data_IF_975278510768
#
_entry.id   IF_975278510768
#
_cell.length_a   1.000
_cell.length_b   1.000
_cell.length_c   1.000
_cell.angle_alpha   90.00
_cell.angle_beta   90.00
_cell.angle_gamma   90.00
#
_symmetry.space_group_name_H-M   'P 1'
#
loop_
_entity.id
_entity.type
_entity.pdbx_description
1 polymer ?
#
# COMPACT_ATOMS: atom_id res chain seq x y z
N UNK A 1 -18.66 2.94 -24.98
CA UNK A 1 -17.77 2.08 -24.59
C UNK A 1 -16.94 3.19 -23.14
N UNK A 2 -16.69 3.91 -22.88
CA UNK A 2 -16.21 4.59 -22.66
C UNK A 2 -17.06 4.77 -21.24
N UNK A 3 -18.40 5.11 -21.40
CA UNK A 3 -19.10 4.98 -20.28
C UNK A 3 -19.22 4.11 -19.60
N UNK A 4 -19.44 2.55 -20.30
CA UNK A 4 -19.16 1.42 -19.95
C UNK A 4 -18.06 0.88 -19.22
N UNK A 5 -17.32 1.33 -19.20
CA UNK A 5 -15.89 0.86 -18.26
C UNK A 5 -15.81 1.84 -17.25
N UNK A 6 -16.43 3.21 -17.35
CA UNK A 6 -16.66 4.03 -15.96
C UNK A 6 -17.60 3.29 -15.39
N UNK A 7 -19.12 2.49 -15.55
CA UNK A 7 -20.05 1.93 -14.69
C UNK A 7 -19.33 0.96 -14.45
N UNK A 8 -18.96 0.03 -15.37
CA UNK A 8 -18.12 -1.14 -14.69
C UNK A 8 -16.70 -0.83 -13.65
N UNK A 9 -15.94 -0.02 -13.69
CA UNK A 9 -15.29 0.47 -12.58
C UNK A 9 -15.33 0.57 -11.19
N UNK A 10 -16.73 1.87 -11.25
CA UNK A 10 -17.47 2.08 -10.78
C UNK A 10 -18.48 0.97 -9.86
N UNK A 11 -18.74 0.10 -10.41
CA UNK A 11 -19.42 -1.02 -10.12
C UNK A 11 -18.72 -2.02 -9.36
N UNK A 12 -17.43 -2.32 -9.73
CA UNK A 12 -16.83 -3.38 -9.54
C UNK A 12 -16.03 -2.66 -7.88
N UNK A 13 -15.37 -0.92 -7.74
CA UNK A 13 -14.77 -0.62 -6.98
C UNK A 13 -16.03 -0.54 -5.93
N UNK A 14 -17.59 -0.95 -6.10
CA UNK A 14 -18.17 -0.25 -5.08
C UNK A 14 -18.42 -0.98 -4.14
N UNK A 15 -20.14 -1.00 -3.55
CA UNK A 15 -20.19 -2.05 -2.07
C UNK A 15 -20.01 -3.64 -2.91
N UNK A 16 -20.22 -4.09 -3.42
CA UNK A 16 -19.99 -6.00 -4.01
C UNK A 16 -18.41 -6.00 -3.49
N UNK A 17 -17.20 -5.44 -3.83
CA UNK A 17 -15.83 -5.65 -3.25
C UNK A 17 -15.77 -5.65 -2.39
N UNK A 18 -16.34 -3.98 -1.62
CA UNK A 18 -16.24 -3.94 -0.29
C UNK A 18 -16.32 -4.72 0.95
N UNK A 19 -17.78 -5.26 0.30
CA UNK A 19 -18.27 -6.53 1.15
C UNK A 19 -17.67 -7.15 1.25
N UNK A 20 -17.09 -8.10 0.25
CA UNK A 20 -16.19 -9.10 -0.13
C UNK A 20 -14.94 -8.95 0.71
N UNK A 21 -14.21 -7.75 0.54
CA UNK A 21 -12.73 -7.73 0.84
C UNK A 21 -12.87 -7.59 2.60
N UNK A 22 -14.12 -7.07 3.36
CA UNK A 22 -14.04 -6.66 4.77
C UNK A 22 -14.49 -7.98 4.93
N UNK A 23 -15.38 -8.68 4.22
CA UNK A 23 -16.32 -10.14 4.63
C UNK A 23 -15.05 -11.52 4.72
N UNK A 24 -14.15 -11.43 4.11
CA UNK A 24 -12.83 -12.29 3.75
C UNK A 24 -12.16 -11.84 4.76
N UNK A 25 -11.74 -10.48 4.49
CA UNK A 25 -10.60 -10.31 5.96
C UNK A 25 -11.24 -10.29 7.34
N UNK A 26 -12.21 -9.78 7.94
CA UNK A 26 -12.96 -10.50 9.00
C UNK A 26 -12.98 -11.87 9.29
N UNK A 27 -13.21 -12.68 8.50
CA UNK A 27 -12.78 -14.08 8.42
C UNK A 27 -12.11 -14.93 8.67
N UNK A 28 -10.84 -14.30 8.20
CA UNK A 28 -9.55 -14.48 8.68
C UNK A 28 -9.06 -13.81 10.16
N UNK A 29 -9.62 -12.72 10.40
CA UNK A 29 -9.26 -12.28 11.80
C UNK A 29 -9.68 -13.24 12.66
N UNK A 30 -10.90 -13.51 12.66
CA UNK A 30 -11.61 -14.02 13.45
C UNK A 30 -11.33 -15.69 13.43
N UNK A 31 -10.55 -16.11 12.73
CA UNK A 31 -10.47 -17.63 12.39
C UNK A 31 -8.43 -17.78 13.09
N UNK A 32 -8.28 -16.65 12.67
CA UNK A 32 -6.72 -16.55 13.17
C UNK A 32 -6.43 -15.81 14.93
N UNK A 33 -7.65 -15.76 15.40
CA UNK A 33 -8.02 -15.53 16.90
C UNK A 33 -7.45 -13.77 16.93
N UNK A 34 -7.84 -13.06 16.23
CA UNK A 34 -7.45 -11.65 16.19
C UNK A 34 -5.85 -11.79 15.84
N UNK A 35 -5.22 -12.65 15.40
CA UNK A 35 -3.96 -12.70 15.66
C UNK A 35 -2.81 -11.03 15.32
N UNK A 36 -3.34 -10.23 14.24
CA UNK A 36 -2.54 -9.11 14.19
C UNK A 36 -2.55 -7.95 15.14
N UNK A 37 -4.04 -8.05 15.84
CA UNK A 37 -3.81 -7.03 17.12
C UNK A 37 -3.04 -7.85 18.30
N UNK A 38 -3.42 -9.07 18.94
CA UNK A 38 -3.27 -10.17 20.26
C UNK A 38 -1.35 -10.85 20.05
N UNK A 39 -1.45 -10.68 18.69
CA UNK A 39 0.00 -11.41 18.39
C UNK A 39 1.43 -10.15 18.14
N UNK A 40 0.88 -8.96 18.45
CA UNK A 40 1.48 -8.19 17.87
C UNK A 40 2.97 -8.19 18.07
N UNK A 41 3.21 -8.58 19.47
CA UNK A 41 4.08 -9.20 20.07
C UNK A 41 4.92 -9.98 19.46
N UNK A 42 4.38 -10.83 19.10
CA UNK A 42 5.15 -12.09 18.42
C UNK A 42 5.62 -11.67 16.52
N UNK A 43 4.32 -11.11 15.99
CA UNK A 43 4.93 -10.67 14.46
C UNK A 43 5.75 -9.31 14.48
N UNK A 44 5.96 -8.56 15.27
CA UNK A 44 6.63 -7.17 15.29
C UNK A 44 8.31 -7.82 15.86
N UNK A 45 8.40 -8.62 16.57
CA UNK A 45 9.47 -9.75 17.63
C UNK A 45 10.39 -9.96 15.81
N UNK A 46 9.57 -11.20 15.74
CA UNK A 46 9.93 -11.43 13.94
C UNK A 46 10.34 -11.05 12.68
N UNK A 47 9.76 -10.10 12.66
CA UNK A 47 10.32 -9.40 11.80
C UNK A 47 11.23 -8.22 12.03
N UNK A 48 10.65 -6.78 12.80
CA UNK A 48 11.59 -5.80 13.01
C UNK A 48 12.52 -6.72 13.83
N UNK A 49 12.55 -7.46 14.69
CA UNK A 49 13.09 -8.02 16.08
C UNK A 49 14.47 -8.52 14.52
N UNK A 50 14.58 -9.11 13.35
CA UNK A 50 14.71 -9.94 13.12
C UNK A 50 16.21 -8.97 11.47
N UNK A 51 15.56 -7.37 11.78
CA UNK A 51 16.27 -6.45 11.22
C UNK A 51 17.30 -5.68 12.07
N UNK A 52 17.00 -5.84 13.71
CA UNK A 52 17.52 -5.32 14.16
C UNK A 52 18.85 -6.34 15.18
N UNK A 53 18.41 -6.97 14.74
CA UNK A 53 19.65 -7.97 14.70
C UNK A 53 19.65 -9.00 16.24
N UNK A 54 18.64 -8.87 16.84
CA UNK A 54 18.26 -9.81 18.16
C UNK A 54 17.58 -10.92 17.95
N UNK A 55 17.57 -11.75 17.02
CA UNK A 55 16.98 -13.02 16.51
C UNK A 55 17.93 -13.03 15.02
N UNK A 56 18.57 -13.45 15.14
CA UNK A 56 19.18 -14.34 13.73
C UNK A 56 18.43 -15.47 13.70
N UNK A 57 17.18 -15.76 12.77
CA UNK A 57 16.23 -16.88 12.87
C UNK A 57 16.74 -17.58 12.13
N UNK A 58 16.43 -18.87 11.90
CA UNK A 58 16.82 -20.22 11.41
C UNK A 58 17.10 -19.92 9.48
N UNK A 59 17.09 -19.27 8.85
CA UNK A 59 17.24 -19.13 7.50
C UNK A 59 18.44 -18.02 7.37
N UNK A 60 19.57 -18.22 7.94
CA UNK A 60 20.79 -17.91 7.10
C UNK A 60 21.51 -18.64 5.98
N UNK A 61 20.77 -19.00 5.09
CA UNK A 61 21.24 -20.00 4.34
C UNK A 61 22.00 -18.73 3.03
N UNK A 62 22.88 -18.79 2.81
CA UNK A 62 23.18 -18.01 1.50
C UNK A 62 22.51 -17.41 0.34
N UNK A 63 21.52 -16.46 0.53
CA UNK A 63 20.86 -16.38 -0.45
C UNK A 63 21.82 -16.61 -1.80
N UNK A 64 21.36 -18.05 -2.41
CA UNK A 64 21.77 -18.27 -4.13
C UNK A 64 21.21 -16.39 -5.02
N UNK A 65 22.45 -16.56 -6.39
CA UNK A 65 21.16 -15.30 -7.26
C UNK A 65 20.00 -15.98 -7.08
N UNK A 66 19.87 -14.17 -7.71
CA UNK A 66 18.10 -14.66 -7.80
C UNK A 66 17.34 -14.50 -6.69
N UNK A 67 17.35 -14.84 -5.31
CA UNK A 67 16.83 -14.95 -4.05
C UNK A 67 16.94 -13.28 -3.14
N UNK A 68 16.14 -13.53 -2.59
CA UNK A 68 16.12 -11.97 -1.49
C UNK A 68 15.82 -12.34 -0.25
N UNK A 69 16.31 -11.77 0.61
CA UNK A 69 15.70 -11.98 2.37
C UNK A 69 14.82 -11.36 2.69
N UNK A 70 14.02 -12.20 3.63
CA UNK A 70 12.52 -11.82 4.01
C UNK A 70 12.71 -10.02 3.55
N UNK A 71 13.98 -9.22 4.70
CA UNK A 71 13.80 -8.10 4.54
C UNK A 71 13.80 -7.10 3.65
N UNK A 72 14.54 -8.08 2.45
CA UNK A 72 14.79 -7.10 0.98
C UNK A 72 13.35 -6.85 0.44
N UNK A 73 12.99 -8.30 0.65
CA UNK A 73 11.20 -8.90 0.20
C UNK A 73 10.33 -7.71 0.58
N UNK A 74 10.01 -7.33 1.73
CA UNK A 74 9.07 -6.45 2.23
C UNK A 74 9.63 -5.08 1.86
N UNK A 75 11.13 -4.32 1.49
CA UNK A 75 11.17 -3.07 1.06
C UNK A 75 10.88 -3.16 -0.06
N UNK A 76 11.42 -4.22 -1.15
CA UNK A 76 10.93 -4.24 -2.21
C UNK A 76 9.42 -3.88 -2.77
N UNK A 77 8.59 -4.67 -1.86
CA UNK A 77 7.17 -4.02 -2.09
C UNK A 77 6.91 -2.80 -1.38
N UNK A 78 7.53 -2.48 -0.40
CA UNK A 78 7.05 -1.15 0.03
C UNK A 78 7.49 0.15 -0.79
N UNK A 79 8.90 -0.33 -1.77
CA UNK A 79 9.12 0.27 -2.75
C UNK A 79 7.81 0.88 -3.79
N UNK A 80 6.91 -0.51 -4.17
CA UNK A 80 6.00 -0.19 -4.83
C UNK A 80 4.48 0.63 -3.94
N UNK A 81 4.46 -0.20 -3.14
CA UNK A 81 2.99 0.42 -1.94
C UNK A 81 3.03 1.51 -1.21
N UNK A 82 4.35 2.19 -0.94
CA UNK A 82 4.64 3.49 -0.46
C UNK A 82 4.91 4.26 -1.27
N UNK A 83 3.95 5.09 -1.86
CA UNK A 83 4.07 5.61 -3.01
C UNK A 83 2.41 6.74 -3.40
N UNK A 84 1.90 7.19 -4.67
CA UNK A 84 1.05 7.90 -5.00
C UNK A 84 -0.41 7.11 -4.15
N UNK A 85 -0.59 5.83 -3.94
CA UNK A 85 -1.86 5.29 -2.93
C UNK A 85 -1.74 6.09 -1.40
N UNK A 86 -0.45 5.90 -0.66
CA UNK A 86 -0.36 6.51 0.63
C UNK A 86 -0.27 7.80 0.58
N UNK A 87 0.12 8.71 -0.30
CA UNK A 87 0.35 10.09 -0.83
C UNK A 87 -0.57 10.95 -0.78
N UNK A 88 -0.77 10.60 -2.57
CA UNK A 88 -2.01 11.66 -4.04
C UNK A 88 -3.34 10.59 -3.44
N UNK A 89 -3.52 9.13 -2.59
CA UNK A 89 -4.57 8.54 -2.47
C UNK A 89 -5.01 8.95 -1.46
N UNK A 90 -4.41 9.03 -0.11
CA UNK A 90 -5.50 9.67 1.25
C UNK A 90 -5.72 10.92 0.86
N UNK A 91 -5.38 12.06 0.65
CA UNK A 91 -5.41 13.06 0.29
C UNK A 91 -7.04 13.16 -0.75
N UNK A 92 -6.43 12.62 -1.79
CA UNK A 92 -7.93 12.49 -2.39
C UNK A 92 -9.12 11.86 -2.12
N UNK A 93 -9.07 10.78 -1.17
CA UNK A 93 -10.29 10.50 -0.16
C UNK A 93 -10.52 11.22 0.52
N UNK A 94 -9.86 12.13 1.12
CA UNK A 94 -10.47 13.46 2.34
C UNK A 94 -10.74 14.40 1.16
N UNK A 95 -10.47 14.97 0.39
CA UNK A 95 -11.23 15.99 -0.34
C UNK A 95 -12.20 15.44 -1.16
N UNK A 96 -12.12 14.23 -1.44
CA UNK A 96 -13.83 13.52 -2.23
C UNK A 96 -14.76 13.36 -0.76
N UNK A 97 -14.44 12.49 0.20
CA UNK A 97 -14.72 11.68 1.00
C UNK A 97 -15.25 12.58 2.50
N UNK A 98 -14.44 13.31 3.18
CA UNK A 98 -14.00 14.16 3.80
C UNK A 98 -13.00 13.31 4.59
N UNK A 99 -13.05 14.24 6.26
CA UNK A 99 -12.08 13.64 6.82
C UNK A 99 -12.48 12.44 7.79
N UNK A 100 -13.61 11.74 8.17
CA UNK A 100 -14.55 10.56 8.03
C UNK A 100 -13.56 9.20 6.93
N UNK A 101 -13.51 9.52 5.61
CA UNK A 101 -12.69 8.57 5.08
C UNK A 101 -11.21 7.77 5.60
N UNK A 102 -10.75 9.09 6.49
CA UNK A 102 -9.54 8.01 7.13
C UNK A 102 -10.13 7.65 8.21
N UNK A 103 -10.90 7.05 8.72
CA UNK A 103 -11.39 6.29 9.71
C UNK A 103 -11.94 4.58 9.01
N UNK A 104 -12.87 5.00 7.94
CA UNK A 104 -12.49 3.61 7.07
C UNK A 104 -11.38 2.97 6.49
N UNK A 105 -10.52 3.50 6.38
CA UNK A 105 -9.24 2.92 5.81
C UNK A 105 -8.32 2.80 6.90
N UNK A 106 -8.45 3.04 8.25
CA UNK A 106 -7.93 2.59 9.31
C UNK A 106 -8.93 1.08 9.33
N UNK A 107 -9.94 0.82 9.53
CA UNK A 107 -11.05 -0.26 9.30
C UNK A 107 -10.22 -1.81 8.45
N UNK A 108 -10.38 -0.75 7.42
CA UNK A 108 -9.97 -1.49 6.11
C UNK A 108 -8.46 -2.02 6.19
N UNK A 109 -7.25 -1.45 6.59
CA UNK A 109 -5.98 -1.79 7.18
C UNK A 109 -5.58 -2.81 7.92
N UNK A 110 -6.79 -2.61 9.21
CA UNK A 110 -6.65 -3.21 10.09
C UNK A 110 -7.48 -5.00 9.92
N UNK A 111 -7.94 -4.77 9.05
CA UNK A 111 -9.21 -6.12 8.27
C UNK A 111 -7.75 -6.37 7.33
N UNK A 112 -7.16 -6.06 6.66
CA UNK A 112 -6.66 -6.50 5.34
C UNK A 112 -5.15 -6.80 5.44
N UNK A 113 -4.65 -6.53 7.01
CA UNK A 113 -3.68 -7.72 7.55
C UNK A 113 -3.58 -8.95 7.77
N UNK A 114 -4.87 -9.29 7.92
CA UNK A 114 -4.58 -10.96 8.11
C UNK A 114 -4.96 -11.40 6.85
N UNK A 115 -5.85 -10.70 6.04
CA UNK A 115 -5.55 -10.68 4.04
C UNK A 115 -4.17 -11.21 3.41
N UNK A 116 -3.72 -9.51 3.93
CA UNK A 116 -2.33 -10.09 3.50
C UNK A 116 -1.31 -10.99 3.75
N UNK A 117 -1.78 -11.47 5.59
CA UNK A 117 -0.68 -12.34 5.61
C UNK A 117 -0.88 -13.63 4.87
N UNK A 118 -2.28 -13.85 4.86
CA UNK A 118 -2.34 -15.12 4.13
C UNK A 118 -2.25 -15.18 2.93
N UNK A 119 -1.98 -14.31 1.82
CA UNK A 119 -2.11 -14.25 0.52
C UNK A 119 -0.38 -14.53 0.42
N UNK A 120 0.59 -13.93 1.32
CA UNK A 120 1.56 -13.89 1.69
C UNK A 120 1.96 -15.31 1.73
N UNK A 121 1.53 -15.73 2.85
CA UNK A 121 1.74 -17.29 3.34
C UNK A 121 1.35 -18.36 2.14
N UNK A 122 0.65 -17.97 1.41
CA UNK A 122 -0.08 -19.15 0.57
C UNK A 122 0.81 -19.07 -0.90
N UNK A 123 1.41 -18.36 -0.98
CA UNK A 123 2.51 -17.96 -2.19
C UNK A 123 3.76 -18.29 -2.08
N UNK A 124 4.05 -18.04 -0.67
CA UNK A 124 5.70 -18.96 -0.33
C UNK A 124 5.16 -20.47 0.05
N UNK A 125 3.88 -20.92 0.48
CA UNK A 125 3.54 -22.52 0.54
C UNK A 125 3.29 -23.05 -0.78
N UNK A 126 3.14 -22.22 -2.15
CA UNK A 126 2.41 -22.65 -3.17
C UNK A 126 3.52 -22.19 -4.37
N UNK A 127 4.59 -21.89 -4.14
CA UNK A 127 5.68 -21.29 -5.31
C UNK A 127 6.56 -22.52 -5.66
N UNK A 128 7.12 -22.22 -6.95
CA UNK A 128 8.01 -23.03 -7.59
C UNK A 128 9.34 -22.52 -7.60
N UNK A 129 10.32 -23.92 -7.45
CA UNK A 129 11.56 -23.22 -7.38
C UNK A 129 12.43 -23.35 -9.04
N UNK A 130 12.70 -22.91 -9.69
CA UNK A 130 13.64 -22.83 -10.97
C UNK A 130 14.59 -23.48 -11.22
N UNK A 131 14.96 -24.01 -12.43
CA UNK A 131 16.09 -25.09 -12.64
C UNK A 131 17.07 -24.12 -11.93
N UNK A 132 17.62 -22.56 -12.28
CA UNK A 132 18.20 -21.66 -11.93
C UNK A 132 18.55 -21.56 -10.30
N UNK A 133 17.42 -22.22 -9.48
CA UNK A 133 17.54 -22.22 -8.32
C UNK A 133 16.73 -20.99 -7.58
N UNK A 134 15.99 -20.32 -8.21
CA UNK A 134 15.16 -18.94 -8.48
C UNK A 134 13.75 -19.12 -7.82
N UNK A 135 13.47 -18.89 -6.67
CA UNK A 135 11.59 -19.08 -6.19
C UNK A 135 11.13 -17.86 -7.31
N UNK A 136 9.35 -18.49 -7.57
CA UNK A 136 8.83 -17.59 -8.65
C UNK A 136 7.17 -18.33 -7.76
N UNK A 137 6.52 -17.60 -7.58
CA UNK A 137 4.89 -17.87 -7.04
C UNK A 137 4.17 -16.59 -7.28
N UNK A 138 3.03 -16.59 -6.88
CA UNK A 138 2.30 -15.60 -6.09
C UNK A 138 0.55 -16.39 -6.82
N UNK A 139 -0.17 -15.40 -6.72
CA UNK A 139 -1.75 -16.10 -6.76
C UNK A 139 -2.00 -16.52 -7.90
N UNK A 140 -1.27 -16.84 -9.42
CA UNK A 140 -1.97 -18.18 -10.10
C UNK A 140 -1.32 -19.20 -9.82
N UNK A 141 -0.49 -19.38 -9.29
CA UNK A 141 0.27 -20.57 -8.45
C UNK A 141 -0.23 -21.37 -7.48
N UNK A 142 -0.48 -20.24 -6.01
CA UNK A 142 -1.90 -20.70 -5.44
C UNK A 142 -3.24 -21.28 -5.77
N UNK A 143 -3.67 -20.39 -6.76
CA UNK A 143 -5.05 -21.09 -7.43
C UNK A 143 -5.11 -22.38 -8.23
N UNK A 144 -4.12 -21.88 -8.83
CA UNK A 144 -3.87 -23.39 -9.49
C UNK A 144 -3.46 -24.74 -9.00
N UNK A 145 -2.65 -24.94 -7.96
CA UNK A 145 -2.19 -25.69 -7.54
C UNK A 145 -3.08 -26.32 -6.32
N UNK A 146 -4.20 -24.79 -5.29
CA UNK A 146 -4.92 -25.57 -4.74
C UNK A 146 -6.14 -25.96 -5.11
N UNK A 147 -6.63 -25.27 -5.86
CA UNK A 147 -8.02 -25.22 -6.49
C UNK A 147 -8.37 -26.39 -7.38
N UNK A 148 -7.45 -26.51 -8.39
CA UNK A 148 -7.32 -27.78 -9.37
C UNK A 148 -7.68 -27.32 -10.70
N UNK A 149 -8.86 -27.44 -11.95
CA UNK A 149 -9.09 -27.22 -13.05
C UNK A 149 -9.60 -25.99 -12.77
N UNK A 150 -10.62 -25.52 -11.93
CA UNK A 150 -11.48 -24.35 -11.58
C UNK A 150 -10.08 -23.11 -11.35
N UNK A 151 -8.74 -23.37 -10.70
CA UNK A 151 -8.19 -22.80 -9.83
C UNK A 151 -7.24 -22.50 -11.25
N UNK A 152 -6.68 -23.05 -12.44
CA UNK A 152 -6.43 -22.85 -13.43
C UNK A 152 -6.71 -22.07 -14.76
N UNK A 153 -8.03 -21.75 -14.88
CA UNK A 153 -8.66 -20.76 -15.76
C UNK A 153 -8.66 -18.96 -14.62
N UNK A 154 -9.02 -19.43 -13.29
CA UNK A 154 -8.84 -18.36 -12.23
C UNK A 154 -7.33 -17.69 -12.38
N UNK A 155 -6.21 -18.41 -12.35
CA UNK A 155 -5.23 -18.20 -12.21
C UNK A 155 -4.65 -17.30 -13.68
N UNK A 156 -5.26 -17.66 -15.02
CA UNK A 156 -5.28 -17.18 -15.92
C UNK A 156 -5.79 -16.31 -16.10
N UNK A 157 -7.17 -15.82 -15.61
CA UNK A 157 -7.71 -14.51 -16.13
C UNK A 157 -6.98 -13.79 -15.13
N UNK A 158 -6.17 -13.94 -13.70
CA UNK A 158 -5.62 -13.18 -12.57
C UNK A 158 -4.08 -12.38 -12.92
N UNK A 159 -3.62 -13.27 -13.96
CA UNK A 159 -2.63 -13.10 -14.99
C UNK A 159 -2.65 -12.27 -16.26
N UNK A 160 -3.46 -12.10 -16.74
CA UNK A 160 -3.99 -10.53 -17.35
C UNK A 160 -4.46 -9.70 -16.89
N UNK A 161 -5.24 -9.72 -15.84
CA UNK A 161 -5.68 -8.81 -14.73
C UNK A 161 -4.37 -7.97 -14.05
N UNK A 162 -3.56 -8.61 -13.86
CA UNK A 162 -1.92 -8.56 -13.07
C UNK A 162 -1.17 -7.79 -14.33
N UNK A 163 -1.29 -8.40 -15.37
CA UNK A 163 -0.13 -7.49 -16.54
C UNK A 163 -1.05 -6.00 -17.12
N UNK A 164 -2.11 -6.25 -16.95
CA UNK A 164 -3.05 -4.76 -16.98
C UNK A 164 -2.78 -3.62 -15.43
N UNK A 165 -3.23 -4.45 -14.68
CA UNK A 165 -2.96 -3.76 -13.41
C UNK A 165 -0.88 -2.85 -13.42
N UNK A 166 -0.50 -3.42 -13.58
CA UNK A 166 1.22 -3.42 -13.63
C UNK A 166 1.40 -2.24 -14.45
N UNK A 167 0.62 -2.19 -16.11
CA UNK A 167 0.91 -1.10 -16.87
C UNK A 167 0.48 -0.27 -16.72
N UNK A 168 -0.62 -0.06 -16.04
CA UNK A 168 -1.61 1.26 -15.31
C UNK A 168 -1.50 1.55 -14.26
N UNK A 169 -0.85 0.99 -13.12
CA UNK A 169 -0.68 1.55 -11.70
C UNK A 169 1.08 1.90 -11.64
N UNK A 170 1.76 0.89 -11.81
CA UNK A 170 2.73 0.53 -11.44
C UNK A 170 4.16 1.50 -12.97
N UNK A 171 3.06 2.03 -13.81
CA UNK A 171 3.88 2.55 -15.06
C UNK A 171 3.59 3.73 -15.29
N UNK A 172 2.26 4.40 -15.22
CA UNK A 172 1.42 5.43 -15.33
C UNK A 172 1.25 6.16 -14.54
N UNK A 173 0.92 5.78 -13.69
CA UNK A 173 0.02 6.29 -11.79
C UNK A 173 1.01 6.48 -11.15
N UNK A 174 2.46 5.82 -11.00
CA UNK A 174 3.71 6.39 -10.19
C UNK A 174 4.28 7.35 -11.06
N UNK A 175 4.60 6.96 -12.12
CA UNK A 175 5.45 8.35 -12.99
C UNK A 175 4.93 9.25 -12.99
N UNK A 176 3.77 9.72 -13.37
CA UNK A 176 2.69 10.87 -13.05
C UNK A 176 3.14 11.70 -12.21
N UNK A 177 2.64 10.61 -10.86
CA UNK A 177 2.57 11.29 -9.80
C UNK A 177 3.47 12.13 -9.67
N UNK A 178 4.75 11.60 -9.38
CA UNK A 178 6.38 11.77 -9.73
C UNK A 178 6.59 12.88 -10.63
N UNK A 179 6.55 12.98 -11.57
CA UNK A 179 6.49 13.71 -12.73
C UNK A 179 6.05 15.20 -12.32
N UNK A 180 4.26 15.42 -12.11
CA UNK A 180 3.48 16.32 -11.26
C UNK A 180 4.43 17.02 -10.48
N UNK A 181 4.77 16.28 -9.34
CA UNK A 181 5.58 16.32 -8.09
C UNK A 181 7.02 17.16 -8.43
N UNK A 182 7.77 16.82 -9.57
CA UNK A 182 8.74 17.13 -9.98
C UNK A 182 8.61 18.96 -10.73
N UNK A 183 7.52 18.69 -11.69
CA UNK A 183 7.05 20.07 -12.32
C UNK A 183 6.32 21.23 -11.07
N UNK A 184 5.81 20.46 -9.60
CA UNK A 184 5.47 21.91 -8.98
C UNK A 184 6.58 22.46 -8.27
N UNK A 185 7.31 21.59 -7.73
CA UNK A 185 8.26 22.14 -7.14
C UNK A 185 9.48 23.21 -8.23
N UNK A 186 10.09 21.75 -8.46
CA UNK A 186 10.71 22.21 -9.27
C UNK A 186 11.16 23.22 -11.03
N UNK A 187 9.21 22.97 -11.27
CA UNK A 187 9.01 23.62 -13.05
C UNK A 187 9.48 22.86 -14.05
N UNK A 188 9.91 21.83 -13.73
CA UNK A 188 10.54 20.64 -15.00
C UNK A 188 9.55 20.17 -15.54
N UNK A 189 9.33 20.05 -16.34
CA UNK A 189 8.39 19.79 -17.93
C UNK A 189 8.45 18.63 -17.73
N UNK A 190 7.01 17.86 -17.27
CA UNK A 190 6.44 16.41 -17.32
C UNK A 190 7.03 15.17 -17.81
N UNK A 191 7.33 15.45 -19.16
CA UNK A 191 8.05 14.77 -20.38
C UNK A 191 9.76 14.64 -20.11
N UNK A 192 10.41 15.51 -19.85
CA UNK A 192 11.59 15.58 -19.37
C UNK A 192 11.64 14.52 -17.70
N UNK A 193 11.40 14.69 -16.65
CA UNK A 193 11.14 14.35 -15.97
C UNK A 193 10.58 12.47 -15.87
N UNK A 194 9.77 12.22 -16.90
CA UNK A 194 9.62 10.78 -17.41
C UNK A 194 10.40 10.14 -18.08
N UNK A 195 11.34 10.98 -18.81
CA UNK A 195 12.42 10.06 -19.54
C UNK A 195 13.36 9.63 -18.51
N UNK A 196 13.80 10.89 -17.86
CA UNK A 196 14.65 10.16 -16.33
C UNK A 196 14.15 9.16 -15.61
N UNK A 197 13.08 9.05 -15.38
CA UNK A 197 12.79 7.96 -14.49
C UNK A 197 12.92 6.94 -15.43
N UNK A 198 12.52 7.23 -16.52
CA UNK A 198 12.70 5.59 -17.68
C UNK A 198 14.06 5.43 -17.80
N UNK A 199 14.79 6.19 -17.80
CA UNK A 199 16.55 5.75 -18.05
C UNK A 199 17.13 5.31 -16.78
N UNK A 200 16.85 5.87 -15.54
CA UNK A 200 17.10 5.31 -14.71
C UNK A 200 16.71 3.58 -14.33
N UNK A 201 15.30 3.78 -14.37
CA UNK A 201 14.49 2.10 -14.16
C UNK A 201 15.16 1.21 -15.33
N UNK A 202 15.34 1.36 -16.14
CA UNK A 202 16.12 1.23 -17.42
C UNK A 202 17.53 0.41 -16.80
N UNK A 203 18.73 1.49 -16.52
CA UNK A 203 20.03 0.98 -16.03
C UNK A 203 19.81 -0.14 -15.03
N UNK A 204 18.52 0.09 -13.75
CA UNK A 204 18.88 -0.56 -12.40
C UNK A 204 17.95 -1.64 -12.79
N UNK A 205 17.28 -2.30 -13.98
CA UNK A 205 16.52 -3.60 -14.51
C UNK A 205 17.55 -4.46 -15.32
N UNK A 206 18.28 -3.57 -16.04
CA UNK A 206 19.33 -4.11 -16.91
C UNK A 206 20.23 -4.78 -16.21
N UNK A 207 20.80 -4.12 -14.58
CA UNK A 207 22.24 -3.92 -14.14
C UNK A 207 21.99 -5.27 -13.47
N UNK A 208 21.28 -6.15 -13.03
CA UNK A 208 20.60 -7.44 -12.45
C UNK A 208 19.73 -8.29 -12.02
N UNK A 209 19.02 -8.15 -12.21
CA UNK A 209 17.04 -8.67 -12.20
C UNK A 209 16.98 -8.13 -10.77
N UNK A 210 15.96 -9.03 -10.40
CA UNK A 210 15.60 -9.00 -9.27
C UNK A 210 16.36 -8.86 -7.99
N UNK A 211 17.51 -8.98 -7.70
CA UNK A 211 18.45 -9.34 -6.64
C UNK A 211 18.44 -7.94 -6.56
N UNK A 212 19.54 -7.20 -7.42
CA UNK A 212 19.95 -5.52 -7.65
C UNK A 212 18.39 -5.23 -7.56
N UNK A 213 17.38 -5.28 -7.70
CA UNK A 213 16.31 -4.57 -7.29
C UNK A 213 15.55 -4.57 -5.95
N UNK A 214 16.20 -5.55 -5.18
CA UNK A 214 15.77 -5.71 -4.24
C UNK A 214 16.71 -5.21 -3.15
N UNK A 215 18.40 -5.04 -3.44
CA UNK A 215 19.44 -4.97 -2.95
C UNK A 215 19.77 -2.66 -2.80
N UNK A 216 18.96 -2.49 -4.15
CA UNK A 216 18.51 -0.74 -4.08
C UNK A 216 17.54 -0.90 -3.61
N UNK A 217 16.46 -1.41 -3.09
CA UNK A 217 15.03 -1.34 -2.64
C UNK A 217 15.62 -1.00 -1.04
N UNK A 218 15.89 -2.22 -0.09
CA UNK A 218 16.69 -2.44 0.92
C UNK A 218 17.13 -1.42 1.64
N UNK A 219 18.09 -0.77 1.13
CA UNK A 219 18.50 0.94 0.66
C UNK A 219 18.14 1.80 0.78
N UNK A 220 17.45 2.00 0.05
CA UNK A 220 16.84 3.37 -0.70
C UNK A 220 15.43 3.75 0.59
N UNK A 221 14.91 2.38 0.55
CA UNK A 221 13.31 2.67 1.17
C UNK A 221 12.91 3.02 2.34
N UNK A 222 14.06 2.34 3.42
CA UNK A 222 13.50 2.53 4.70
C UNK A 222 14.19 4.14 4.87
N UNK A 223 15.15 4.48 4.51
CA UNK A 223 15.50 5.99 4.62
C UNK A 223 14.05 6.93 3.72
N UNK A 224 13.82 6.53 2.86
CA UNK A 224 12.67 7.56 2.02
C UNK A 224 11.36 7.18 3.21
N UNK A 225 11.06 6.49 3.65
CA UNK A 225 9.68 6.01 4.19
C UNK A 225 9.90 7.02 5.96
N UNK A 226 11.14 7.02 6.48
CA UNK A 226 11.72 7.71 7.56
C UNK A 226 11.75 9.44 7.54
N UNK A 227 11.96 9.26 6.08
CA UNK A 227 12.25 11.16 5.87
C UNK A 227 10.34 11.58 5.71
N UNK A 228 9.67 10.86 5.09
CA UNK A 228 8.20 11.56 5.00
C UNK A 228 7.89 11.28 6.13
N UNK A 229 7.75 10.22 7.26
CA UNK A 229 7.24 10.08 8.67
C UNK A 229 7.80 11.48 9.41
N UNK A 230 8.92 11.89 9.09
CA UNK A 230 9.19 12.70 9.80
C UNK A 230 8.63 14.26 9.60
N UNK A 231 8.45 14.28 7.84
CA UNK A 231 8.03 15.45 7.70
C UNK A 231 6.58 15.71 8.34
N UNK A 232 5.76 14.37 7.93
CA UNK A 232 4.41 14.69 8.68
C UNK A 232 4.00 14.79 10.01
N UNK A 233 5.05 14.21 11.29
CA UNK A 233 5.00 14.62 11.96
C UNK A 233 5.52 15.67 12.35
N UNK A 234 6.44 16.37 12.34
CA UNK A 234 6.61 18.18 11.91
C UNK A 234 5.46 18.84 11.65
N UNK A 235 4.54 18.61 10.45
CA UNK A 235 3.44 19.12 10.43
C UNK A 235 2.38 18.92 11.13
N UNK A 236 2.32 17.53 11.62
CA UNK A 236 1.40 17.80 12.43
C UNK A 236 1.66 18.30 13.93
N UNK A 237 3.27 18.12 14.26
CA UNK A 237 3.24 18.86 16.03
C UNK A 237 3.16 20.13 15.27
N UNK A 238 3.74 20.99 14.40
CA UNK A 238 3.34 22.30 14.16
C UNK A 238 2.33 22.55 14.21
N UNK A 239 1.01 22.09 13.83
CA UNK A 239 -0.33 22.19 14.05
C UNK A 239 -1.34 20.91 14.93
N UNK A 240 -0.21 20.92 16.39
CA UNK A 240 -1.04 20.13 17.65
C UNK A 240 -2.35 21.19 17.66
N UNK A 241 -2.20 22.20 17.86
CA UNK A 241 -3.58 23.02 19.04
C UNK A 241 -4.61 22.28 17.88
N UNK A 242 -4.57 21.78 16.53
CA UNK A 242 -5.54 21.43 16.02
C UNK A 242 -5.48 20.12 15.78
N UNK A 243 -5.12 19.04 16.34
CA UNK A 243 -5.06 18.02 16.64
C UNK A 243 -6.29 16.99 16.99
N UNK A 244 -6.50 17.14 18.32
CA UNK A 244 -7.82 17.35 18.75
C UNK A 244 -9.18 17.19 17.64
N UNK A 245 -9.22 18.36 17.53
CA UNK A 245 -10.40 18.92 16.48
C UNK A 245 -10.48 17.91 15.29
N UNK A 246 -9.46 17.79 14.88
CA UNK A 246 -8.89 17.33 13.82
C UNK A 246 -9.15 15.53 14.10
N UNK A 247 -8.94 14.95 14.77
CA UNK A 247 -8.84 13.42 15.10
C UNK A 247 -10.98 13.71 15.40
N UNK A 248 -11.44 14.67 16.50
CA UNK A 248 -12.43 14.62 16.12
C UNK A 248 -13.67 14.48 14.93
N UNK A 249 -12.93 15.17 13.57
CA UNK A 249 -13.79 15.23 12.69
C UNK A 249 -13.47 13.59 11.56
N UNK A 250 -12.63 13.20 11.83
CA UNK A 250 -12.60 12.24 11.58
C UNK A 250 -13.46 10.79 12.09
N UNK A 251 -13.53 10.86 13.36
CA UNK A 251 -14.61 10.33 14.31
C UNK A 251 -15.74 10.69 13.63
N UNK A 252 -16.36 12.02 13.72
CA UNK A 252 -17.86 12.92 13.62
C UNK A 252 -18.33 12.43 12.44
N UNK A 253 -17.16 12.71 11.14
CA UNK A 253 -17.37 12.41 9.88
C UNK A 253 -17.69 10.59 9.48
N UNK A 254 -16.70 9.78 9.70
CA UNK A 254 -17.29 8.45 9.50
C UNK A 254 -18.78 7.76 9.64
N UNK A 255 -19.29 8.60 10.74
CA UNK A 255 -20.65 8.40 10.73
C UNK A 255 -21.66 9.43 10.79
N UNK A 256 -21.41 10.76 10.56
CA UNK A 256 -21.94 11.76 9.83
C UNK A 256 -21.94 12.32 8.65
N UNK A 257 -23.25 12.81 7.94
CA UNK A 257 -22.18 13.50 7.19
C UNK A 257 -21.63 14.90 7.16
N UNK A 258 -20.61 14.69 6.36
CA UNK A 258 -19.80 16.04 6.62
C UNK A 258 -19.99 17.00 5.62
N UNK A 259 -20.36 18.24 6.41
CA UNK A 259 -20.78 19.58 5.36
C UNK A 259 -19.89 20.02 4.51
N UNK A 260 -20.49 21.19 2.86
CA UNK A 260 -19.66 21.74 2.34
C UNK A 260 -19.43 22.97 3.03
N UNK A 261 -17.47 22.90 2.80
CA UNK A 261 -17.22 23.75 3.16
C UNK A 261 -15.97 24.32 2.58
N UNK A 262 -15.61 25.89 2.11
CA UNK A 262 -14.61 26.06 1.25
C UNK A 262 -14.58 25.34 0.24
N UNK A 263 -13.52 25.03 -0.51
CA UNK A 263 -13.75 24.43 -1.55
C UNK A 263 -14.33 22.73 -1.64
N UNK A 264 -14.51 22.29 -0.46
CA UNK A 264 -14.93 20.53 -0.39
C UNK A 264 -16.46 20.91 -0.67
N UNK A 265 -16.59 20.31 -1.43
CA UNK A 265 -18.13 20.01 -1.69
C UNK A 265 -19.66 19.59 -0.90
N UNK A 266 -18.16 18.57 0.56
CA UNK A 266 -19.88 18.07 1.42
C UNK A 266 -19.43 16.39 1.15
N UNK A 267 -19.88 15.21 1.98
CA UNK A 267 -19.50 14.20 1.55
C UNK A 267 -20.56 13.52 2.48
N UNK A 268 -21.41 12.44 1.97
CA UNK A 268 -22.09 11.50 2.93
C UNK A 268 -21.08 10.45 3.23
N UNK A 269 -21.83 9.54 4.68
CA UNK A 269 -21.56 8.53 5.02
C UNK A 269 -20.83 7.43 4.20
N UNK A 270 -21.36 7.13 3.24
CA UNK A 270 -21.49 6.01 2.31
C UNK A 270 -20.31 6.31 1.46
N UNK A 271 -20.14 7.95 0.74
CA UNK A 271 -18.58 8.13 0.02
C UNK A 271 -17.78 8.38 0.89
N UNK A 272 -17.96 8.54 2.14
CA UNK A 272 -16.84 8.43 3.01
C UNK A 272 -16.18 7.14 3.38
N UNK A 273 -17.30 6.37 3.22
CA UNK A 273 -16.68 5.09 3.27
C UNK A 273 -16.42 4.08 2.43
N UNK A 274 -17.05 4.30 1.39
CA UNK A 274 -16.71 4.02 0.08
C UNK A 274 -15.43 4.77 -0.90
N UNK A 275 -15.12 5.92 -0.63
CA UNK A 275 -13.37 6.24 -1.10
C UNK A 275 -12.66 5.95 0.25
N UNK A 276 -12.34 5.88 1.37
CA UNK A 276 -11.80 5.81 2.58
C UNK A 276 -11.53 4.12 2.08
N UNK A 277 -12.62 3.38 2.15
CA UNK A 277 -12.21 1.59 1.83
C UNK A 277 -11.37 1.42 0.40
N UNK A 278 -11.50 2.43 -0.23
CA UNK A 278 -11.08 2.28 -1.98
C UNK A 278 -9.66 2.24 -1.32
N UNK A 279 -9.50 4.00 -1.38
CA UNK A 279 -7.88 4.42 -0.94
C UNK A 279 -7.30 3.12 -0.08
N UNK A 280 -7.81 2.90 0.75
CA UNK A 280 -7.65 1.98 2.13
C UNK A 280 -6.74 0.59 1.26
N UNK A 281 -7.20 -0.16 0.40
CA UNK A 281 -7.23 -1.19 -0.27
C UNK A 281 -5.79 -0.80 -1.14
N UNK A 282 -5.95 0.11 -1.96
CA UNK A 282 -5.10 0.26 -3.02
C UNK A 282 -3.51 0.95 -2.20
N UNK A 283 -3.61 1.42 -1.32
CA UNK A 283 -2.65 1.58 -0.19
C UNK A 283 -2.03 0.43 0.07
N UNK A 284 -2.86 0.08 0.25
CA UNK A 284 -1.93 -1.57 1.20
C UNK A 284 -1.72 -2.18 0.46
N UNK A 285 -2.66 -3.19 -0.81
CA UNK A 285 -2.52 -4.04 -1.79
C UNK A 285 -3.11 -5.61 -1.08
N UNK A 286 -3.80 -5.24 -0.09
CA UNK A 286 -4.71 -6.40 0.56
C UNK A 286 -5.47 -6.73 0.12
N UNK A 287 -5.82 -8.08 -0.75
CA UNK A 287 -6.60 -9.14 -1.10
C UNK A 287 -6.05 -8.68 -2.84
N UNK A 288 -4.89 -7.67 -3.34
CA UNK A 288 -5.31 -7.83 -5.13
C UNK A 288 -4.11 -8.97 -5.23
N UNK A 289 -3.16 -9.31 -4.29
CA UNK A 289 -2.17 -10.44 -4.66
C UNK A 289 -0.67 -10.35 -5.42
N UNK A 290 -0.27 -8.76 -5.52
CA UNK A 290 0.48 -7.92 -6.54
C UNK A 290 1.75 -8.04 -5.78
N UNK A 291 1.63 -7.81 -4.32
CA UNK A 291 3.24 -7.88 -3.57
C UNK A 291 3.74 -9.28 -2.70
N UNK A 292 2.90 -10.25 -3.37
CA UNK A 292 2.88 -11.29 -3.62
C UNK A 292 3.90 -12.52 -4.13
N UNK A 293 3.56 -11.97 -5.29
CA UNK A 293 5.04 -12.36 -6.33
C UNK A 293 6.28 -11.80 -5.92
N UNK A 294 6.36 -11.07 -4.90
CA UNK A 294 7.95 -10.69 -4.73
C UNK A 294 7.89 -10.70 -3.29
N UNK A 295 7.28 -11.49 -2.29
CA UNK A 295 7.45 -12.41 -1.33
C UNK A 295 7.65 -13.70 -1.56
N UNK A 296 6.98 -14.39 -2.20
CA UNK A 296 7.36 -15.29 -2.72
C UNK A 296 8.91 -15.78 -2.85
N UNK A 297 9.36 -14.93 -3.90
CA UNK A 297 11.06 -15.32 -3.79
C UNK A 297 11.98 -15.02 -2.64
N UNK A 298 11.44 -14.94 -1.45
CA UNK A 298 12.14 -14.48 -0.26
C UNK A 298 12.44 -15.93 0.13
N UNK A 299 13.67 -15.82 1.20
CA UNK A 299 14.30 -17.36 1.29
C UNK A 299 13.69 -17.46 3.05
N UNK A 300 12.73 -18.53 2.77
CA UNK A 300 12.92 -18.59 4.15
C UNK A 300 12.01 -20.40 3.99
N UNK A 301 11.60 -20.77 5.18
CA UNK A 301 11.24 -22.30 5.35
C UNK A 301 10.22 -22.32 5.62
N UNK A 302 9.52 -21.16 6.26
CA UNK A 302 8.39 -21.47 7.15
C UNK A 302 7.25 -20.20 6.19
N UNK A 303 6.69 -20.91 5.22
CA UNK A 303 5.50 -19.33 5.01
C UNK A 303 4.62 -18.45 5.72
N UNK A 304 4.60 -19.05 7.15
CA UNK A 304 3.93 -17.71 8.02
C UNK A 304 4.60 -16.82 8.35
N UNK A 305 6.34 -17.36 8.47
CA UNK A 305 6.82 -16.26 8.74
C UNK A 305 7.14 -15.27 7.84
N UNK A 306 7.12 -15.25 6.58
CA UNK A 306 7.04 -14.45 5.35
C UNK A 306 5.47 -13.82 5.55
N UNK A 307 4.66 -13.99 5.53
CA UNK A 307 3.21 -13.64 6.36
C UNK A 307 3.00 -12.93 6.97
N UNK A 308 3.73 -12.90 8.26
CA UNK A 308 3.97 -11.84 9.13
C UNK A 308 4.32 -10.27 8.72
N UNK A 309 5.45 -11.02 7.59
CA UNK A 309 6.19 -9.80 6.87
C UNK A 309 4.43 -8.80 6.09
N UNK A 310 4.04 -9.78 5.63
CA UNK A 310 2.85 -9.37 4.96
C UNK A 310 1.75 -8.12 6.09
N UNK A 311 1.71 -8.31 7.03
CA UNK A 311 1.37 -7.73 8.23
C UNK A 311 2.01 -6.38 8.39
N UNK A 312 3.54 -6.52 8.63
CA UNK A 312 4.00 -5.41 8.91
C UNK A 312 3.52 -4.38 8.01
N UNK A 313 3.87 -5.04 6.52
CA UNK A 313 3.80 -4.32 5.08
C UNK A 313 2.46 -3.23 5.52
N UNK A 314 1.29 -3.74 5.54
CA UNK A 314 0.17 -3.59 5.54
C UNK A 314 -0.37 -2.07 7.38
N UNK A 315 0.55 -2.58 8.41
CA UNK A 315 0.56 -1.88 9.42
C UNK A 315 1.66 -0.53 8.69
N UNK A 316 2.38 -0.52 7.80
CA UNK A 316 3.47 0.59 7.57
C UNK A 316 2.66 1.42 6.71
N UNK A 317 2.03 1.14 5.61
CA UNK A 317 1.61 1.48 4.76
C UNK A 317 -0.17 2.35 5.06
N UNK A 318 -0.58 0.98 5.28
CA UNK A 318 -2.37 1.53 6.18
C UNK A 318 -2.19 2.35 7.12
N UNK A 319 -1.40 2.03 8.42
CA UNK A 319 -1.69 2.44 9.60
C UNK A 319 -1.19 3.82 10.01
N UNK A 320 0.46 3.63 9.71
CA UNK A 320 1.44 4.35 10.01
C UNK A 320 1.32 5.89 8.74
N UNK A 321 1.30 5.32 7.97
CA UNK A 321 1.61 6.34 6.82
C UNK A 321 0.62 7.34 6.50
N UNK A 322 -0.39 6.23 6.32
CA UNK A 322 -2.07 6.87 5.78
C UNK A 322 -2.51 7.70 6.94
N UNK A 323 -2.35 7.26 8.33
CA UNK A 323 -2.54 8.53 9.54
C UNK A 323 -2.12 9.72 9.42
N UNK A 324 -0.83 9.29 9.42
CA UNK A 324 0.34 10.66 9.28
C UNK A 324 -0.35 11.52 7.97
N UNK A 325 -0.39 10.95 7.42
CA UNK A 325 -0.98 11.79 5.82
C UNK A 325 -2.11 12.57 5.93
N UNK A 326 -2.78 12.03 6.34
CA UNK A 326 -4.63 12.13 6.17
C UNK A 326 -4.29 13.05 8.19
N UNK A 327 -3.56 12.90 9.24
CA UNK A 327 -3.50 14.00 9.86
C UNK A 327 -2.90 15.41 9.66
N UNK A 328 -1.66 15.15 8.63
CA UNK A 328 -1.11 16.31 7.81
C UNK A 328 -1.92 17.09 7.05
N UNK A 329 -2.99 16.37 6.37
CA UNK A 329 -3.60 17.37 5.09
C UNK A 329 -4.97 17.93 6.32
N UNK A 330 -5.11 17.31 7.71
CA UNK A 330 -6.59 17.62 8.49
C UNK A 330 -6.19 18.52 9.05
N UNK A 331 -5.10 18.61 10.25
CA UNK A 331 -4.45 19.45 11.01
C UNK A 331 -4.25 21.00 10.92
N UNK A 332 -3.64 20.83 9.21
CA UNK A 332 -3.36 21.98 8.53
C UNK A 332 -4.49 22.66 8.15
N UNK A 333 -5.23 22.36 7.92
CA UNK A 333 -6.89 22.90 7.67
C UNK A 333 -7.02 22.81 6.08
N UNK A 334 -5.67 22.48 5.11
CA UNK A 334 -6.23 22.70 3.95
C UNK A 334 -6.66 21.51 3.40
N UNK A 335 -7.63 20.85 4.05
CA UNK A 335 -8.09 19.37 3.41
C UNK A 335 -9.79 19.91 2.84
N UNK A 336 -10.02 21.32 2.79
CA UNK A 336 -11.08 21.94 2.12
C UNK A 336 -10.69 23.15 1.39
N UNK A 337 -9.79 23.14 0.89
CA UNK A 337 -8.88 24.43 -0.05
C UNK A 337 -9.77 23.79 -1.82
N UNK A 338 -10.19 22.58 -2.20
CA UNK A 338 -10.60 22.26 -3.19
C UNK A 338 -9.70 21.56 -4.10
N UNK A 339 -8.19 21.44 -3.81
CA UNK A 339 -7.20 20.43 -4.47
C UNK A 339 -7.60 19.12 -3.78
N UNK A 340 -6.92 18.57 -4.87
CA UNK A 340 -6.92 17.12 -4.21
C UNK A 340 -5.65 16.29 -4.89
N UNK A 341 -5.48 14.65 -4.37
CA UNK A 341 -4.19 14.21 -4.93
C UNK A 341 -2.86 14.64 -4.22
N UNK A 342 -2.00 14.63 -4.80
CA UNK A 342 -0.82 14.48 -4.09
C UNK A 342 -0.04 16.11 -3.69
N UNK A 343 -0.73 17.31 -5.30
CA UNK A 343 -0.97 19.06 -4.69
C UNK A 343 -1.43 19.44 -2.99
N UNK A 344 -2.60 18.93 -2.79
CA UNK A 344 -3.23 18.75 -1.73
C UNK A 344 -2.12 18.13 -0.57
N UNK A 345 -1.35 17.39 -0.15
CA UNK A 345 -0.47 17.01 0.40
C UNK A 345 0.71 17.53 0.40
N UNK A 346 1.21 18.04 -0.32
CA UNK A 346 1.81 19.31 -0.84
C UNK A 346 1.62 20.58 -0.30
N UNK A 347 0.79 21.18 -0.12
CA UNK A 347 -0.49 22.28 0.31
C UNK A 347 -0.01 22.29 1.89
N UNK A 348 -0.40 21.11 2.19
CA UNK A 348 -0.06 20.73 3.96
C UNK A 348 1.15 21.36 4.82
N UNK A 349 2.36 20.61 3.75
CA UNK A 349 3.49 20.88 3.59
C UNK A 349 3.40 22.11 3.45
N UNK A 350 3.37 23.38 2.77
CA UNK A 350 3.38 24.48 2.54
C UNK A 350 2.83 25.40 3.76
N UNK A 351 1.66 24.94 3.74
CA UNK A 351 1.10 25.73 4.94
C UNK A 351 1.66 25.83 6.18
N UNK A 352 2.74 24.92 6.20
CA UNK A 352 2.87 24.77 7.54
C UNK A 352 4.86 25.02 8.12
N UNK A 353 5.43 25.11 6.36
CA UNK A 353 6.54 26.02 6.59
C UNK A 353 6.92 26.70 5.56
N UNK A 354 6.12 27.77 5.20
CA UNK A 354 6.20 28.74 4.31
C UNK A 354 6.24 28.33 2.69
#
# INVERSE_FOLDING_TARGET
>A
MWSLLVDLTSFLWGTPLLVLMIGVGLYLTVRSGFFQVLGIRTWVKQTLGEVFGKNKSTGSADSTDGQLKPFQALSTVLAGTVGSGNIAGVASAIAIGGPGAVFWMWLISIVGMMTKMAEVTLAVAFRKKSDSGEYYGGPMYYMRNGLGKVGGVLAGIYAVALFVEVMADACFVQTNTLAVCVNDVFKVPLIVTGFVVVGISIVVILSGGVQKIGDFCGKMVPPMILVYIVGCVVVVVLNAKNLPASLGMIFQYAFAPAPAIGGFAGASISLAMARGAARGIFSNEAGMGTATTVHATAVTDNPAHQGMYGILEVCITGIIICTLTGLSVISSGVWSNGNTGVVLSFDAFRSTWG
#
